data_IF_557178457694
#
_entry.id   IF_557178457694
#
_cell.length_a   1.000
_cell.length_b   1.000
_cell.length_c   1.000
_cell.angle_alpha   90.00
_cell.angle_beta   90.00
_cell.angle_gamma   90.00
#
_symmetry.space_group_name_H-M   'P 1'
#
loop_
_entity.id
_entity.type
_entity.pdbx_description
1 polymer ?
#
# COMPACT_ATOMS: atom_id res chain seq x y z
N UNK A 1 -11.89 23.08 -9.18
CA UNK A 1 -11.78 23.09 -8.39
C UNK A 1 -10.85 22.27 -7.41
N UNK A 2 -10.60 22.81 -5.80
CA UNK A 2 -9.68 22.02 -4.86
C UNK A 2 -10.36 20.93 -4.35
N UNK A 3 -9.63 19.70 -4.77
CA UNK A 3 -10.24 18.59 -3.95
C UNK A 3 -9.50 18.85 -2.17
N UNK A 4 -10.80 18.20 -1.67
CA UNK A 4 -10.54 17.94 0.08
C UNK A 4 -10.10 16.23 -0.11
N UNK A 5 -9.03 16.02 1.11
CA UNK A 5 -8.75 14.46 1.05
C UNK A 5 -8.35 14.56 2.26
N UNK A 6 -9.01 13.03 3.03
CA UNK A 6 -8.66 12.76 4.40
C UNK A 6 -7.70 11.66 3.69
N UNK A 7 -6.57 11.27 4.61
CA UNK A 7 -5.75 10.18 4.41
C UNK A 7 -5.05 9.52 5.63
N UNK A 8 -6.11 8.24 5.88
CA UNK A 8 -6.03 7.53 7.13
C UNK A 8 -4.64 6.80 7.12
N UNK A 9 -3.94 7.04 8.44
CA UNK A 9 -3.22 6.00 8.78
C UNK A 9 -2.06 6.61 8.45
N UNK A 10 -1.90 8.55 8.32
CA UNK A 10 -0.41 8.70 7.65
C UNK A 10 0.81 9.23 8.42
N UNK A 11 0.75 8.22 9.47
CA UNK A 11 2.28 7.90 9.96
C UNK A 11 3.11 6.60 9.40
N UNK A 12 2.16 6.08 9.29
CA UNK A 12 2.19 4.28 8.09
C UNK A 12 3.27 4.57 7.22
N UNK A 13 3.89 3.59 6.48
CA UNK A 13 5.32 3.56 5.33
C UNK A 13 3.87 4.19 4.03
N UNK A 14 2.89 3.61 3.98
CA UNK A 14 2.53 4.38 2.68
C UNK A 14 1.86 5.60 2.65
N UNK A 15 0.81 5.69 4.22
CA UNK A 15 0.47 7.25 4.25
C UNK A 15 1.27 7.72 4.10
N UNK A 16 2.51 8.10 4.96
CA UNK A 16 3.48 8.78 4.66
C UNK A 16 4.13 9.62 3.16
N UNK A 17 3.94 8.80 2.45
CA UNK A 17 4.21 9.00 1.19
C UNK A 17 3.60 9.60 0.77
N UNK A 18 1.95 9.10 0.74
CA UNK A 18 1.17 9.73 0.53
C UNK A 18 0.26 11.28 0.82
N UNK A 19 0.64 11.16 1.67
CA UNK A 19 0.52 12.92 2.61
C UNK A 19 1.78 13.72 1.48
N UNK A 20 2.85 13.21 1.83
CA UNK A 20 4.59 13.71 1.01
C UNK A 20 3.49 14.40 -0.37
N UNK A 21 3.32 13.83 -1.07
CA UNK A 21 3.48 13.83 -2.69
C UNK A 21 1.97 14.38 -2.91
N UNK A 22 0.89 14.32 -1.95
CA UNK A 22 -0.36 15.13 -2.02
C UNK A 22 -0.19 16.53 -1.47
N UNK A 23 0.54 16.72 -0.34
CA UNK A 23 0.99 18.18 0.46
C UNK A 23 1.54 19.27 -0.49
N UNK A 24 2.09 18.85 -1.95
CA UNK A 24 3.06 19.47 -3.01
C UNK A 24 1.98 19.77 -3.75
N UNK A 25 0.45 19.11 -4.26
CA UNK A 25 -0.32 19.20 -4.85
C UNK A 25 -1.17 20.88 -4.51
N UNK A 26 -1.28 22.40 -5.83
CA UNK A 26 -1.62 23.27 -5.13
C UNK A 26 -3.41 23.21 -5.05
N UNK A 27 -4.10 21.97 -6.30
CA UNK A 27 -5.47 21.62 -5.80
C UNK A 27 -6.27 20.79 -5.35
N UNK A 28 -4.82 20.18 -4.17
CA UNK A 28 -5.42 19.56 -3.34
C UNK A 28 -5.02 20.15 -1.64
N UNK A 29 -6.61 20.09 -1.26
CA UNK A 29 -5.75 20.18 0.46
C UNK A 29 -6.15 19.22 1.30
N UNK A 30 -5.24 19.04 2.03
CA UNK A 30 -5.14 17.55 2.85
C UNK A 30 -5.43 17.55 4.24
N UNK A 31 -6.06 16.58 5.04
CA UNK A 31 -5.94 16.41 6.46
C UNK A 31 -5.37 14.66 6.25
N UNK A 32 -4.79 14.62 7.32
CA UNK A 32 -4.08 13.41 7.92
C UNK A 32 -4.79 13.04 9.75
N UNK A 33 -4.55 11.45 9.09
CA UNK A 33 -4.59 10.57 11.04
C UNK A 33 -3.75 9.62 11.03
N UNK A 34 -3.37 10.16 12.58
CA UNK A 34 -2.53 9.89 13.22
C UNK A 34 -3.19 8.57 14.82
N UNK A 35 -2.77 7.41 14.82
CA UNK A 35 -3.77 6.71 15.70
C UNK A 35 -2.73 7.27 17.07
N UNK A 36 -2.23 7.78 17.23
CA UNK A 36 -1.82 8.61 18.83
C UNK A 36 -1.56 10.16 18.69
N UNK A 37 -2.01 10.92 19.52
CA UNK A 37 -2.08 12.48 19.49
C UNK A 37 -0.16 13.19 18.88
N UNK A 38 -0.41 13.86 17.84
CA UNK A 38 0.59 14.16 16.81
C UNK A 38 0.25 15.51 16.62
N UNK A 39 1.36 16.30 16.80
CA UNK A 39 1.42 17.87 16.06
C UNK A 39 0.62 17.55 13.96
N UNK A 40 -0.14 18.48 13.76
CA UNK A 40 -0.53 18.28 12.56
C UNK A 40 -1.42 17.10 11.77
N UNK A 41 -2.15 16.25 12.78
CA UNK A 41 -2.67 15.23 12.49
C UNK A 41 -3.85 14.77 13.66
N UNK A 42 -5.10 14.34 12.81
CA UNK A 42 -5.99 14.24 13.60
C UNK A 42 -5.58 12.86 14.31
N UNK A 43 -6.13 12.73 15.40
CA UNK A 43 -6.30 11.30 16.38
C UNK A 43 -7.48 11.11 16.19
N UNK A 44 -7.20 9.54 15.54
CA UNK A 44 -8.16 8.57 14.89
C UNK A 44 -7.50 7.00 15.36
N UNK A 45 -8.15 6.38 16.06
CA UNK A 45 -7.65 4.74 16.56
C UNK A 45 -8.72 4.11 15.93
N UNK A 46 -8.99 3.46 14.66
CA UNK A 46 -9.40 2.40 14.66
C UNK A 46 -10.04 1.42 15.89
N UNK A 47 -9.04 0.73 16.76
CA UNK A 47 -9.32 0.10 17.77
C UNK A 47 -10.09 0.38 18.98
N UNK A 48 -10.55 2.28 18.70
CA UNK A 48 -11.55 2.85 19.66
C UNK A 48 -12.99 2.92 18.79
N UNK A 49 -13.09 2.39 17.47
CA UNK A 49 -14.43 2.65 16.90
C UNK A 49 -14.53 3.28 15.89
N UNK A 50 -14.87 2.85 14.79
CA UNK A 50 -15.26 4.41 13.80
C UNK A 50 -15.69 5.46 14.45
N UNK A 51 -16.95 5.29 15.40
CA UNK A 51 -17.70 6.50 15.56
C UNK A 51 -16.46 7.82 15.69
N UNK A 52 -15.41 7.74 16.26
CA UNK A 52 -14.27 9.11 15.87
C UNK A 52 -14.24 9.15 14.66
N UNK A 53 -14.08 8.60 13.73
CA UNK A 53 -14.04 8.84 12.28
C UNK A 53 -15.27 9.61 12.19
N UNK A 54 -16.54 8.62 12.31
CA UNK A 54 -18.06 10.13 11.72
C UNK A 54 -18.01 11.16 12.44
N UNK A 55 -17.39 11.43 13.57
CA UNK A 55 -17.26 12.94 13.65
C UNK A 55 -16.71 13.74 13.41
N UNK A 56 -15.66 12.94 13.12
CA UNK A 56 -14.53 13.58 11.69
C UNK A 56 -15.06 14.59 10.78
N UNK A 57 -15.57 13.45 9.59
CA UNK A 57 -16.32 13.59 8.96
C UNK A 57 -17.33 14.81 8.93
N UNK A 58 -18.44 14.01 9.74
CA UNK A 58 -19.26 15.19 10.02
C UNK A 58 -18.94 16.84 9.99
N UNK A 59 -18.17 17.08 11.00
CA UNK A 59 -17.25 18.39 11.24
C UNK A 59 -16.93 18.96 10.19
N UNK A 60 -16.55 18.32 9.25
CA UNK A 60 -15.87 18.98 7.67
C UNK A 60 -16.72 17.99 6.53
N UNK A 61 -17.64 18.62 6.55
CA UNK A 61 -18.62 18.51 5.60
C UNK A 61 -18.44 18.29 4.08
N UNK A 62 -16.67 18.20 3.78
CA UNK A 62 -16.57 18.69 2.31
C UNK A 62 -15.12 17.95 1.97
N UNK A 63 -14.82 16.02 2.74
CA UNK A 63 -13.98 15.83 1.36
C UNK A 63 -14.62 15.30 0.42
N UNK A 64 -13.80 15.07 -0.55
CA UNK A 64 -13.95 14.48 -1.84
C UNK A 64 -13.73 13.17 -1.72
N UNK A 65 -12.36 12.75 -1.13
CA UNK A 65 -11.80 11.59 -0.96
C UNK A 65 -11.10 11.02 0.34
N UNK A 66 -11.54 10.17 0.72
CA UNK A 66 -10.48 9.07 1.53
C UNK A 66 -9.84 8.22 1.06
N UNK A 67 -8.22 8.56 1.64
CA UNK A 67 -7.36 7.74 1.10
C UNK A 67 -6.99 6.37 2.52
N UNK A 68 -7.55 4.93 2.12
CA UNK A 68 -7.09 4.32 3.30
C UNK A 68 -5.90 3.81 3.02
N UNK A 69 -5.15 4.32 4.18
CA UNK A 69 -3.30 3.60 4.29
C UNK A 69 -3.33 2.56 5.66
N UNK A 70 -4.45 2.34 6.66
CA UNK A 70 -4.39 1.55 7.60
C UNK A 70 -4.49 0.60 7.31
N UNK A 71 -3.60 -0.47 7.64
CA UNK A 71 -3.59 -2.19 7.87
C UNK A 71 -2.65 -2.67 9.06
N UNK A 72 -2.86 -3.65 9.36
CA UNK A 72 -2.14 -4.47 10.00
C UNK A 72 -0.71 -5.74 9.14
N UNK A 73 0.49 -5.72 9.08
CA UNK A 73 0.87 -6.58 8.49
C UNK A 73 1.14 -7.87 8.72
N UNK A 74 1.53 -8.97 8.16
CA UNK A 74 1.58 -9.90 8.47
C UNK A 74 2.34 -9.96 9.17
N UNK A 75 3.74 -9.58 9.54
CA UNK A 75 4.71 -9.82 10.72
C UNK A 75 3.83 -9.12 11.70
N UNK A 76 3.13 -8.30 12.15
CA UNK A 76 2.58 -8.40 12.95
C UNK A 76 1.45 -9.15 13.48
N UNK A 77 1.42 -9.68 12.83
CA UNK A 77 -0.03 -10.67 13.60
C UNK A 77 0.69 -12.20 14.14
N UNK A 78 0.11 -12.46 15.57
CA UNK A 78 0.38 -13.57 16.08
C UNK A 78 -0.56 -14.11 15.64
N UNK A 79 -0.56 -16.00 14.99
CA UNK A 79 -2.04 -16.52 14.61
C UNK A 79 -2.35 -17.65 15.81
N UNK A 80 -1.06 -17.80 16.50
CA UNK A 80 -1.12 -18.42 17.76
C UNK A 80 -2.30 -17.49 18.76
N UNK A 81 -2.21 -16.01 18.41
CA UNK A 81 -2.98 -15.36 19.50
C UNK A 81 -4.36 -14.53 18.83
N UNK A 82 -5.43 -15.85 19.56
CA UNK A 82 -6.77 -15.14 19.56
C UNK A 82 -7.31 -13.64 19.42
N UNK A 83 -6.37 -12.79 19.66
CA UNK A 83 -6.45 -11.11 20.16
C UNK A 83 -5.96 -11.17 19.25
N UNK A 84 -4.61 -11.20 18.78
CA UNK A 84 -4.03 -10.43 17.23
C UNK A 84 -4.90 -11.07 16.70
N UNK A 85 -5.33 -12.45 16.36
CA UNK A 85 -6.31 -12.76 15.19
C UNK A 85 -7.54 -11.55 14.75
N UNK A 86 -8.39 -11.27 16.65
CA UNK A 86 -8.98 -10.62 16.25
C UNK A 86 -8.83 -9.10 15.54
N UNK A 87 -8.07 -8.77 16.62
CA UNK A 87 -7.01 -7.44 16.11
C UNK A 87 -6.92 -6.97 14.44
N UNK A 88 -6.82 -8.12 13.82
CA UNK A 88 -6.21 -7.87 12.50
C UNK A 88 -7.74 -8.34 11.78
N UNK A 89 -8.94 -9.03 12.07
CA UNK A 89 -10.00 -9.23 11.50
C UNK A 89 -10.40 -7.53 11.73
N UNK A 90 -10.60 -6.94 13.01
CA UNK A 90 -11.35 -5.43 13.15
C UNK A 90 -10.44 -4.53 12.00
N UNK A 91 -9.18 -4.27 12.10
CA UNK A 91 -8.55 -3.31 11.49
C UNK A 91 -8.54 -4.28 9.69
N UNK A 92 -8.09 -5.18 9.02
CA UNK A 92 -8.16 -5.22 7.49
C UNK A 92 -9.50 -5.43 7.38
N UNK A 93 -10.17 -6.30 7.51
CA UNK A 93 -11.53 -6.89 7.22
C UNK A 93 -12.73 -6.07 7.52
N UNK A 94 -12.86 -5.48 8.80
CA UNK A 94 -14.38 -4.78 8.88
C UNK A 94 -14.14 -3.59 8.67
N UNK A 95 -13.21 -3.01 9.67
CA UNK A 95 -12.78 -1.20 9.67
C UNK A 95 -13.03 -0.92 7.52
N UNK A 96 -12.45 -1.61 6.42
CA UNK A 96 -13.03 -0.98 5.52
C UNK A 96 -14.53 -1.10 5.00
N UNK A 97 -14.78 -2.08 5.49
CA UNK A 97 -16.72 -2.22 4.67
C UNK A 97 -17.63 -1.14 5.97
N UNK A 98 -17.10 -0.60 7.10
CA UNK A 98 -17.55 0.24 7.96
C UNK A 98 -17.30 1.48 7.68
N UNK A 99 -16.16 2.00 6.73
CA UNK A 99 -15.61 2.78 6.53
C UNK A 99 -16.37 3.55 4.75
N UNK A 100 -16.14 2.28 4.13
CA UNK A 100 -16.86 2.31 2.65
C UNK A 100 -18.56 2.30 2.60
N UNK A 101 -19.22 1.82 4.09
CA UNK A 101 -20.51 2.28 4.19
C UNK A 101 -20.94 3.78 4.81
N UNK A 102 -20.22 4.19 5.70
CA UNK A 102 -19.58 5.60 6.49
C UNK A 102 -19.54 6.39 5.14
N UNK A 103 -18.73 6.43 4.19
CA UNK A 103 -18.20 7.32 2.55
C UNK A 103 -19.55 7.31 1.90
N UNK A 104 -20.28 6.24 1.06
CA UNK A 104 -21.71 5.94 0.58
C UNK A 104 -22.49 6.87 1.40
N UNK A 105 -22.59 6.82 2.79
CA UNK A 105 -24.15 7.96 3.50
C UNK A 105 -23.37 9.56 3.31
N UNK A 106 -22.02 9.76 2.85
CA UNK A 106 -21.60 11.37 2.74
C UNK A 106 -21.04 11.27 1.69
N UNK A 107 -21.04 10.67 0.48
CA UNK A 107 -20.80 10.98 -1.05
C UNK A 107 -19.23 10.83 -1.00
N UNK A 108 -18.43 10.62 -0.64
CA UNK A 108 -17.13 9.96 -0.56
C UNK A 108 -16.70 9.64 -0.94
N UNK A 109 -15.33 9.81 -2.36
CA UNK A 109 -14.67 8.61 -2.78
C UNK A 109 -13.62 7.51 -1.58
N UNK A 110 -13.58 6.30 -1.47
CA UNK A 110 -12.40 5.83 -0.96
C UNK A 110 -11.25 5.11 -1.60
N UNK A 111 -9.85 5.46 -1.49
CA UNK A 111 -9.36 4.55 -2.24
C UNK A 111 -8.74 3.85 -1.06
N UNK A 112 -8.77 2.37 -1.70
CA UNK A 112 -8.33 1.09 -0.47
C UNK A 112 -7.27 0.30 -0.85
N UNK A 113 -6.13 0.71 0.22
CA UNK A 113 -5.39 -0.68 -0.05
C UNK A 113 -5.35 -1.90 0.10
N UNK A 114 -4.99 -2.49 -1.06
CA UNK A 114 -4.80 -4.00 -1.07
C UNK A 114 -3.75 -4.78 -1.08
N UNK A 115 -3.75 -6.23 -1.14
CA UNK A 115 -2.34 -6.53 -1.33
C UNK A 115 -2.51 -8.03 -2.40
N UNK A 116 -1.52 -8.91 -3.07
CA UNK A 116 -1.01 -9.36 -3.58
C UNK A 116 -0.90 -10.72 -2.78
N UNK A 117 -1.04 -10.74 -1.25
CA UNK A 117 -0.97 -11.48 -0.37
C UNK A 117 -2.45 -12.32 -0.17
N UNK A 118 -3.53 -11.68 -1.06
CA UNK A 118 -4.54 -12.53 -0.88
C UNK A 118 -4.84 -13.74 -1.75
N UNK A 119 -3.42 -13.68 -2.56
CA UNK A 119 -2.76 -15.14 -3.20
C UNK A 119 -1.65 -16.19 -2.34
N UNK A 120 -1.94 -17.46 -2.86
CA UNK A 120 -1.23 -18.21 -2.11
C UNK A 120 0.20 -17.71 -2.92
N UNK A 121 1.52 -18.58 -1.81
CA UNK A 121 2.72 -18.07 -2.68
C UNK A 121 3.20 -18.42 -4.02
N UNK A 122 2.76 -19.45 -4.71
CA UNK A 122 2.76 -20.37 -5.03
C UNK A 122 1.97 -20.19 -6.53
N UNK A 123 0.77 -19.13 -6.39
CA UNK A 123 0.17 -18.98 -7.37
C UNK A 123 0.46 -18.58 -9.04
N UNK A 124 1.90 -18.32 -9.17
CA UNK A 124 2.11 -17.68 -10.54
C UNK A 124 1.43 -16.69 -10.73
N UNK A 125 1.22 -16.06 -12.07
CA UNK A 125 0.80 -14.61 -12.71
C UNK A 125 -0.91 -14.86 -12.32
N UNK A 126 -1.24 -13.70 -11.36
CA UNK A 126 -2.63 -13.45 -10.57
C UNK A 126 -2.89 -12.25 -10.94
N UNK A 127 -4.19 -12.68 -11.95
CA UNK A 127 -5.50 -11.09 -12.46
C UNK A 127 -6.47 -11.32 -11.17
N UNK A 128 -7.25 -10.56 -11.76
CA UNK A 128 -8.39 -9.35 -10.44
C UNK A 128 -9.45 -10.73 -10.36
N UNK A 129 -9.65 -11.51 -10.87
CA UNK A 129 -10.48 -12.84 -10.95
C UNK A 129 -10.03 -14.19 -10.46
N UNK A 130 -8.62 -14.23 -10.28
CA UNK A 130 -7.77 -15.82 -9.88
C UNK A 130 -8.54 -15.72 -8.29
N UNK A 131 -8.73 -16.95 -7.93
CA UNK A 131 -9.26 -17.07 -6.83
C UNK A 131 -7.99 -16.86 -5.40
N UNK A 132 -9.09 -15.87 -4.71
CA UNK A 132 -8.04 -15.65 -3.45
C UNK A 132 -8.15 -17.10 -2.38
N UNK A 133 -6.82 -17.38 -2.78
CA UNK A 133 -6.47 -18.85 -1.58
C UNK A 133 -5.52 -18.60 -0.79
N UNK A 134 -5.17 -17.54 -0.29
CA UNK A 134 -4.02 -17.44 0.87
C UNK A 134 -4.07 -18.49 1.67
N UNK A 135 -2.73 -18.50 2.37
CA UNK A 135 -2.84 -19.02 3.23
C UNK A 135 -2.24 -18.75 4.67
N UNK A 136 -2.25 -18.00 5.01
CA UNK A 136 -2.37 -16.88 6.19
C UNK A 136 -3.36 -15.89 6.64
N UNK A 137 -3.57 -15.76 8.19
CA UNK A 137 -4.36 -14.66 8.40
C UNK A 137 -4.32 -13.41 7.87
N UNK A 138 -3.40 -12.94 7.58
CA UNK A 138 -2.95 -11.83 6.59
C UNK A 138 -3.74 -11.90 5.49
N UNK A 139 -3.70 -12.95 4.71
CA UNK A 139 -3.88 -12.70 3.45
C UNK A 139 -5.53 -12.57 3.46
N UNK A 140 -6.14 -13.49 3.98
CA UNK A 140 -8.11 -13.91 4.71
C UNK A 140 -8.42 -12.34 4.95
N UNK A 141 -7.82 -11.98 6.24
CA UNK A 141 -8.72 -10.52 6.43
C UNK A 141 -8.17 -9.47 5.53
N UNK A 142 -7.43 -8.80 4.40
CA UNK A 142 -7.42 -8.21 3.58
C UNK A 142 -8.20 -8.89 2.56
N UNK A 143 -8.18 -10.30 1.93
CA UNK A 143 -9.63 -10.37 1.04
C UNK A 143 -10.59 -10.26 1.54
N UNK A 144 -11.19 -10.34 3.33
CA UNK A 144 -12.11 -10.14 3.16
C UNK A 144 -12.47 -8.24 3.62
N UNK A 145 -11.42 -7.84 3.40
CA UNK A 145 -11.58 -6.04 3.76
C UNK A 145 -11.71 -5.23 1.78
N UNK A 146 -11.71 -6.54 1.01
CA UNK A 146 -12.07 -5.64 -0.41
C UNK A 146 -13.76 -5.52 -0.51
N UNK A 147 -13.72 -3.94 -0.40
CA UNK A 147 -15.26 -3.76 -0.93
C UNK A 147 -16.11 -3.59 -2.30
N UNK A 148 -17.04 -4.36 -2.59
CA UNK A 148 -17.16 -4.18 -3.49
C UNK A 148 -18.32 -3.03 -3.62
N UNK A 149 -18.18 -2.02 -4.01
CA UNK A 149 -19.22 -0.67 -3.90
C UNK A 149 -18.33 0.12 -4.76
N UNK A 150 -19.72 1.04 -5.17
CA UNK A 150 -19.27 1.78 -5.99
C UNK A 150 -18.17 3.26 -5.80
N UNK A 151 -18.15 3.57 -4.77
CA UNK A 151 -17.66 4.87 -3.57
C UNK A 151 -16.50 3.81 -3.15
N UNK A 152 -15.80 3.03 -3.61
CA UNK A 152 -14.60 2.77 -3.04
C UNK A 152 -13.78 1.65 -4.22
N UNK A 153 -13.02 2.17 -4.13
CA UNK A 153 -11.84 1.56 -5.12
C UNK A 153 -10.54 1.02 -4.71
N UNK A 154 -10.20 -0.44 -4.48
CA UNK A 154 -9.84 -1.50 -3.82
C UNK A 154 -8.33 -1.56 -5.08
N UNK A 155 -7.12 -0.91 -4.50
CA UNK A 155 -6.15 -1.60 -5.66
C UNK A 155 -5.25 -2.45 -4.55
N UNK A 156 -4.54 -3.85 -5.23
CA UNK A 156 -4.14 -4.76 -4.85
C UNK A 156 -2.77 -4.61 -5.51
N UNK A 157 -1.86 -4.51 -4.45
CA UNK A 157 -0.28 -4.44 -4.95
C UNK A 157 0.62 -5.06 -3.85
N UNK A 158 2.18 -5.48 -4.04
CA UNK A 158 3.07 -5.68 -3.32
C UNK A 158 3.64 -3.99 -3.09
N UNK A 159 4.11 -3.87 -2.05
CA UNK A 159 4.59 -2.30 -1.98
C UNK A 159 5.90 -2.40 -0.91
N UNK A 160 6.58 -1.71 -1.21
CA UNK A 160 7.74 -0.80 -0.72
C UNK A 160 8.21 0.14 -0.40
N UNK A 161 8.79 0.90 0.18
CA UNK A 161 9.03 2.12 0.52
C UNK A 161 9.77 2.56 2.36
N UNK A 162 9.81 3.69 2.36
CA UNK A 162 10.18 4.02 3.42
C UNK A 162 9.48 4.30 4.82
N UNK A 163 9.47 3.92 6.07
CA UNK A 163 8.87 3.85 7.50
C UNK A 163 9.36 4.52 7.94
N UNK A 164 9.80 5.84 8.27
CA UNK A 164 10.21 6.57 9.34
C UNK A 164 9.82 6.54 10.83
N UNK A 165 8.53 6.48 10.88
CA UNK A 165 7.93 6.33 12.33
C UNK A 165 8.16 4.68 12.88
N UNK A 166 8.02 3.80 11.93
CA UNK A 166 7.93 2.06 12.27
C UNK A 166 8.82 1.45 12.01
N UNK A 167 9.62 2.11 11.56
CA UNK A 167 11.10 1.56 10.48
C UNK A 167 10.62 -0.13 10.70
N UNK A 168 9.90 -0.61 9.77
CA UNK A 168 9.30 -1.94 9.19
C UNK A 168 9.15 -2.21 7.76
N UNK A 169 9.50 -3.23 7.75
CA UNK A 169 9.75 -3.65 5.84
C UNK A 169 10.99 -3.94 5.24
N UNK A 170 10.89 -4.50 4.25
CA UNK A 170 12.22 -4.64 3.48
C UNK A 170 12.96 -3.71 2.99
N UNK A 171 12.88 -2.60 3.00
CA UNK A 171 14.26 -1.47 2.78
C UNK A 171 14.07 -1.14 3.73
N UNK A 172 13.22 -1.04 5.66
CA UNK A 172 14.28 -0.54 6.26
C UNK A 172 14.93 -1.30 6.72
N UNK A 173 14.39 -2.74 7.05
CA UNK A 173 15.35 -3.90 6.96
C UNK A 173 16.58 -4.15 6.13
N UNK A 174 16.70 -3.19 5.08
CA UNK A 174 18.25 -3.31 4.26
C UNK A 174 19.06 -1.92 4.46
N UNK A 175 18.21 -1.19 4.90
CA UNK A 175 19.23 -0.06 5.57
C UNK A 175 19.56 -0.22 7.00
N UNK A 176 18.83 -1.02 7.65
CA UNK A 176 19.28 -1.18 8.95
C UNK A 176 20.44 -2.27 9.41
N UNK A 177 20.89 -2.55 8.05
CA UNK A 177 21.92 -3.41 7.81
C UNK A 177 23.48 -3.32 8.55
N UNK A 178 24.26 -4.04 9.11
CA UNK A 178 25.85 -2.98 9.74
C UNK A 178 26.31 -2.65 8.28
N UNK A 179 27.03 -1.95 8.75
CA UNK A 179 28.03 -1.30 8.08
C UNK A 179 28.76 -2.38 7.01
N UNK A 180 29.13 -2.44 5.71
CA UNK A 180 29.88 -3.33 5.11
C UNK A 180 29.85 -4.61 5.43
N UNK A 181 28.33 -5.30 6.00
CA UNK A 181 27.94 -6.85 5.80
C UNK A 181 27.19 -7.03 4.63
N UNK A 182 27.42 -8.53 4.50
CA UNK A 182 26.78 -8.99 3.57
C UNK A 182 25.80 -9.63 3.65
N UNK A 183 24.68 -9.43 2.78
CA UNK A 183 23.07 -9.78 2.89
C UNK A 183 22.58 -10.75 1.89
N UNK A 184 21.58 -11.63 1.80
CA UNK A 184 21.41 -12.89 1.23
C UNK A 184 20.06 -12.36 0.34
N UNK A 185 20.16 -12.56 -1.07
CA UNK A 185 18.92 -12.24 -1.94
C UNK A 185 18.67 -12.96 -2.41
N UNK A 186 17.31 -13.75 -2.52
CA UNK A 186 16.62 -14.96 -2.93
C UNK A 186 16.45 -14.42 -4.40
N UNK A 187 16.86 -15.94 -5.29
CA UNK A 187 16.55 -15.35 -6.46
C UNK A 187 15.36 -16.58 -7.19
N UNK A 188 15.18 -17.40 -6.06
CA UNK A 188 13.88 -17.97 -6.09
C UNK A 188 12.37 -17.28 -5.96
N UNK A 189 12.70 -16.06 -5.42
CA UNK A 189 11.23 -15.26 -4.83
C UNK A 189 10.96 -14.00 -5.98
N UNK A 190 10.16 -13.71 -6.30
CA UNK A 190 10.06 -13.22 -7.32
C UNK A 190 8.56 -12.25 -6.87
N UNK A 191 8.96 -10.64 -7.44
CA UNK A 191 8.09 -9.68 -7.38
C UNK A 191 7.73 -8.67 -8.14
N UNK A 192 6.60 -8.10 -8.53
CA UNK A 192 6.88 -6.87 -9.51
C UNK A 192 5.80 -5.98 -9.17
N UNK A 193 5.59 -5.59 -7.45
CA UNK A 193 5.60 -4.60 -6.45
C UNK A 193 5.82 -3.32 -7.13
N UNK A 194 5.23 -2.51 -6.16
CA UNK A 194 5.19 -1.01 -6.41
C UNK A 194 6.19 -0.02 -5.17
N UNK A 195 6.40 0.95 -5.81
CA UNK A 195 7.09 1.91 -4.34
C UNK A 195 6.08 2.54 -3.87
N UNK A 196 5.78 2.91 -2.76
CA UNK A 196 5.00 3.70 -1.95
C UNK A 196 4.83 5.23 -2.57
N UNK A 197 5.88 5.66 -3.48
CA UNK A 197 5.88 6.85 -4.05
C UNK A 197 4.80 6.94 -5.55
N UNK A 198 5.33 5.08 -6.15
CA UNK A 198 4.06 5.01 -7.37
C UNK A 198 2.71 4.90 -6.77
N UNK A 199 3.02 4.46 -5.98
CA UNK A 199 1.04 4.53 -4.97
C UNK A 199 0.87 5.75 -4.83
N UNK A 200 1.18 6.69 -4.46
CA UNK A 200 1.18 7.89 -4.09
C UNK A 200 0.88 8.80 -5.62
N UNK A 201 1.98 8.80 -6.33
CA UNK A 201 1.53 8.91 -7.76
C UNK A 201 -0.23 8.91 -8.19
N UNK A 202 -0.32 7.46 -7.95
CA UNK A 202 -1.30 7.27 -8.99
C UNK A 202 -2.67 7.74 -7.88
N UNK A 203 -2.69 7.74 -6.92
CA UNK A 203 -3.82 8.84 -6.00
C UNK A 203 -3.72 9.95 -6.60
N UNK A 204 -3.11 10.71 -6.70
CA UNK A 204 -2.68 12.43 -7.27
C UNK A 204 -3.28 12.15 -8.94
N UNK A 205 -3.05 11.36 -9.78
CA UNK A 205 -3.80 10.80 -11.02
C UNK A 205 -5.53 10.66 -10.54
N UNK A 206 -5.31 9.71 -10.31
CA UNK A 206 -7.27 9.13 -9.73
C UNK A 206 -8.08 10.96 -9.45
N UNK A 207 -6.96 11.60 -8.61
CA UNK A 207 -7.80 12.48 -7.76
C UNK A 207 -7.55 14.39 -8.93
N UNK A 208 -6.51 14.17 -9.28
CA UNK A 208 -6.44 15.73 -10.24
C UNK A 208 -6.63 15.38 -11.38
N UNK A 209 -6.95 14.23 -11.92
CA UNK A 209 -7.01 13.99 -13.69
C UNK A 209 -8.42 13.51 -13.75
N UNK A 210 -9.48 13.35 -12.50
CA UNK A 210 -10.56 12.90 -12.77
C UNK A 210 -10.31 11.38 -12.65
N UNK A 211 -9.86 10.54 -12.92
CA UNK A 211 -9.60 9.29 -12.98
C UNK A 211 -10.57 7.87 -12.67
N UNK A 212 -10.71 8.63 -11.37
CA UNK A 212 -11.00 7.52 -10.11
C UNK A 212 -12.52 7.24 -10.78
N UNK A 213 -13.27 7.83 -11.28
CA UNK A 213 -14.85 7.52 -11.81
C UNK A 213 -14.47 6.48 -13.05
N UNK A 214 -13.45 6.63 -13.48
CA UNK A 214 -13.47 5.97 -14.91
C UNK A 214 -12.51 4.25 -14.78
N UNK A 215 -12.09 4.57 -13.48
CA UNK A 215 -11.12 3.17 -12.96
C UNK A 215 -12.23 2.27 -12.32
N UNK A 216 -12.87 3.04 -11.59
CA UNK A 216 -14.08 2.05 -10.61
C UNK A 216 -15.16 1.74 -11.21
N UNK A 217 -15.68 2.42 -12.90
CA UNK A 217 -16.26 1.87 -13.46
C UNK A 217 -16.11 1.03 -14.00
N UNK A 218 -14.76 0.60 -14.50
CA UNK A 218 -14.43 -0.71 -15.17
C UNK A 218 -14.17 -2.01 -14.17
N UNK A 219 -13.88 -1.63 -12.66
CA UNK A 219 -13.64 -2.60 -11.87
C UNK A 219 -13.50 -1.76 -10.31
N UNK A 220 -14.77 -2.60 -9.29
CA UNK A 220 -13.99 -2.21 -7.93
C UNK A 220 -12.75 -2.51 -7.55
N UNK A 221 -12.28 -3.67 -8.10
CA UNK A 221 -10.97 -3.76 -7.79
C UNK A 221 -9.90 -3.98 -9.12
N UNK A 222 -8.91 -3.35 -8.55
CA UNK A 222 -7.39 -3.88 -9.50
C UNK A 222 -6.44 -4.07 -9.21
N UNK A 223 -5.60 -4.52 -9.60
CA UNK A 223 -3.66 -4.87 -9.95
C UNK A 223 -3.15 -3.87 -10.20
N UNK A 224 -2.58 -3.05 -8.83
CA UNK A 224 -1.85 -1.91 -9.41
C UNK A 224 -0.06 -2.76 -9.70
N UNK A 225 0.45 -2.93 -10.80
CA UNK A 225 1.61 -3.64 -10.95
C UNK A 225 2.41 -2.88 -12.19
N UNK A 226 2.47 -2.10 -12.96
CA UNK A 226 3.30 -1.23 -13.08
C UNK A 226 4.75 -1.84 -13.47
N UNK A 227 5.08 -2.45 -13.18
CA UNK A 227 6.43 -3.04 -12.96
C UNK A 227 6.33 -4.06 -13.40
N UNK A 228 7.84 -4.32 -14.16
CA UNK A 228 8.85 -5.82 -14.64
C UNK A 228 8.77 -6.55 -13.18
N UNK A 229 8.29 -7.61 -13.14
CA UNK A 229 9.14 -8.46 -12.28
C UNK A 229 10.50 -9.06 -12.12
N UNK A 230 11.29 -8.94 -10.61
CA UNK A 230 12.76 -8.96 -10.52
C UNK A 230 12.85 -10.08 -9.33
N UNK A 231 13.61 -11.02 -9.23
CA UNK A 231 14.00 -11.27 -8.10
C UNK A 231 14.30 -10.97 -6.87
N UNK A 232 13.82 -11.49 -5.62
CA UNK A 232 14.36 -10.47 -3.90
C UNK A 232 15.81 -9.82 -4.48
N UNK A 233 16.74 -11.23 -4.97
CA UNK A 233 18.15 -10.32 -5.24
C UNK A 233 18.06 -9.68 -6.06
N UNK A 234 17.31 -9.02 -7.02
CA UNK A 234 18.02 -8.19 -7.99
C UNK A 234 17.12 -7.07 -7.36
N UNK A 235 16.40 -7.08 -6.76
CA UNK A 235 15.53 -5.71 -5.77
C UNK A 235 16.47 -5.82 -4.61
N UNK A 236 17.27 -6.21 -3.88
CA UNK A 236 18.63 -6.21 -3.12
C UNK A 236 19.83 -5.51 -3.66
N UNK A 237 20.29 -6.07 -4.96
CA UNK A 237 20.90 -4.84 -5.75
C UNK A 237 20.80 -3.33 -5.92
N UNK A 238 19.50 -3.12 -6.46
CA UNK A 238 19.11 -2.00 -7.05
C UNK A 238 19.06 -0.86 -5.66
N UNK A 239 18.26 -1.91 -4.21
CA UNK A 239 18.57 -1.18 -3.26
C UNK A 239 19.88 -0.64 -2.80
N UNK A 240 20.90 -1.89 -2.84
CA UNK A 240 22.84 -1.49 -2.62
C UNK A 240 23.06 -0.50 -3.53
N UNK A 241 22.75 -0.45 -4.44
CA UNK A 241 23.30 0.99 -5.53
C UNK A 241 22.58 1.83 -5.24
N UNK A 242 21.43 1.94 -4.72
CA UNK A 242 20.94 3.38 -4.60
C UNK A 242 20.76 3.90 -2.98
N UNK A 243 20.30 3.60 -2.21
CA UNK A 243 20.93 3.73 -0.76
C UNK A 243 22.06 3.48 0.04
N UNK A 244 22.75 1.93 -0.23
CA UNK A 244 23.59 1.33 0.74
C UNK A 244 24.74 0.75 0.04
N UNK A 245 25.61 1.49 -0.93
CA UNK A 245 26.68 1.32 -1.41
C UNK A 245 28.09 0.21 -0.71
N UNK A 246 27.55 0.57 0.57
CA UNK A 246 28.67 0.13 1.50
C UNK A 246 28.24 -1.47 1.72
N UNK A 247 27.30 -2.34 1.21
CA UNK A 247 26.59 -3.82 1.52
C UNK A 247 27.12 -4.10 0.17
N UNK A 248 27.32 -5.76 0.86
CA UNK A 248 27.11 -6.68 0.08
C UNK A 248 25.61 -7.43 -0.25
N UNK A 249 25.36 -7.91 -1.43
CA UNK A 249 24.51 -8.68 -2.00
C UNK A 249 24.74 -9.90 -2.12
N UNK A 250 24.62 -11.53 -1.78
CA UNK A 250 25.19 -12.17 -2.41
C UNK A 250 23.44 -13.42 -3.04
N UNK A 251 23.61 -14.08 -3.94
CA UNK A 251 22.42 -14.31 -4.46
C UNK A 251 22.60 -15.92 -3.97
N UNK A 252 21.14 -15.97 -3.41
CA UNK A 252 20.62 -17.33 -2.51
C UNK A 252 19.63 -17.96 -3.06
N UNK A 253 19.57 -19.17 -2.92
CA UNK A 253 17.70 -19.46 -2.91
C UNK A 253 17.12 -20.05 -1.21
N UNK A 254 15.89 -20.02 -1.21
CA UNK A 254 14.86 -19.86 -0.59
C UNK A 254 14.67 -21.71 -0.05
N UNK A 255 14.73 -22.02 -1.33
CA UNK A 255 14.48 -23.72 -0.71
C UNK A 255 12.98 -23.99 -1.29
N UNK A 256 12.51 -24.78 -0.24
CA UNK A 256 11.18 -25.00 0.24
C UNK A 256 10.26 -23.64 0.24
N UNK A 257 10.93 -22.09 0.23
CA UNK A 257 9.98 -21.04 0.23
C UNK A 257 10.14 -20.31 -0.90
N UNK A 258 10.15 -20.72 -1.83
CA UNK A 258 10.06 -20.06 -3.34
C UNK A 258 8.82 -19.27 -3.53
N UNK A 259 8.90 -18.14 -4.32
CA UNK A 259 7.47 -17.57 -4.38
C UNK A 259 7.39 -17.03 -5.59
N UNK A 260 7.04 -17.73 -6.50
CA UNK A 260 6.38 -17.51 -8.04
C UNK A 260 4.97 -16.73 -8.04
N UNK A 261 4.45 -15.90 -7.57
CA UNK A 261 3.35 -14.97 -7.49
C UNK A 261 3.88 -13.84 -7.68
N UNK A 262 2.93 -13.26 -8.28
CA UNK A 262 3.14 -11.74 -9.58
C UNK A 262 1.49 -11.65 -9.66
N UNK A 263 1.75 -9.94 -10.03
CA UNK A 263 0.10 -9.75 -10.81
C UNK A 263 0.45 -9.28 -11.85
N UNK A 264 -0.42 -9.58 -12.81
CA UNK A 264 -1.10 -8.84 -13.96
C UNK A 264 -2.41 -8.14 -13.65
N UNK A 265 -2.97 -7.62 -14.43
CA UNK A 265 -4.25 -7.34 -14.42
C UNK A 265 -5.05 -7.38 -16.19
N UNK A 266 -6.02 -7.47 -16.26
CA UNK A 266 -7.06 -7.86 -16.94
C UNK A 266 -7.68 -6.51 -17.37
N UNK A 267 -7.63 -5.46 -16.60
CA UNK A 267 -8.12 -4.25 -16.63
C UNK A 267 -6.78 -3.19 -17.17
N UNK A 268 -7.93 -2.42 -18.28
CA UNK A 268 -6.57 -1.37 -19.13
C UNK A 268 -6.72 -0.03 -18.72
N UNK A 269 -7.73 0.36 -17.81
CA UNK A 269 -7.54 1.74 -17.25
C UNK A 269 -6.57 2.16 -16.41
N UNK A 270 -6.14 1.62 -15.67
CA UNK A 270 -5.14 1.67 -14.83
C UNK A 270 -3.11 1.62 -15.49
N UNK A 271 -3.72 0.27 -16.25
CA UNK A 271 -2.60 0.25 -17.58
C UNK A 271 -2.41 2.04 -19.01
N UNK A 272 -3.19 2.21 -18.63
CA UNK A 272 -3.43 3.63 -19.78
C UNK A 272 -2.99 5.00 -19.18
N UNK A 273 -3.29 5.11 -17.36
CA UNK A 273 -3.12 6.21 -17.13
C UNK A 273 -1.63 6.13 -16.43
N UNK A 274 -0.97 5.12 -16.25
CA UNK A 274 0.05 5.11 -15.27
C UNK A 274 1.14 4.36 -15.89
N UNK A 275 0.84 3.05 -16.79
CA UNK A 275 1.86 2.54 -18.01
C UNK A 275 2.09 1.04 -17.51
N UNK A 276 2.53 0.45 -17.71
CA UNK A 276 3.18 -1.28 -17.80
C UNK A 276 4.28 -1.71 -17.79
N UNK A 277 4.49 -2.38 -17.54
CA UNK A 277 6.07 -3.54 -18.13
C UNK A 277 7.27 -2.44 -18.07
N UNK A 278 7.56 -1.59 -16.42
CA UNK A 278 8.49 -0.28 -16.54
C UNK A 278 9.59 -1.21 -15.94
N UNK A 279 10.84 -0.89 -16.31
CA UNK A 279 11.47 -1.72 -15.00
C UNK A 279 11.67 -1.18 -14.11
N UNK A 280 11.26 -2.05 -12.82
CA UNK A 280 11.42 -1.03 -11.17
C UNK A 280 12.93 -0.28 -11.34
N UNK A 281 13.57 -0.37 -11.70
CA UNK A 281 15.25 0.42 -11.44
C UNK A 281 14.41 1.59 -11.21
N UNK A 282 13.80 2.06 -12.17
CA UNK A 282 13.22 3.46 -12.64
C UNK A 282 12.91 4.40 -11.32
N UNK A 283 11.86 3.36 -10.74
CA UNK A 283 10.95 3.92 -9.24
C UNK A 283 11.63 4.06 -8.28
N UNK A 284 12.85 2.87 -7.82
CA UNK A 284 13.52 2.99 -7.14
C UNK A 284 14.55 3.83 -6.70
N UNK A 285 15.36 4.36 -7.93
CA UNK A 285 15.85 5.88 -8.33
C UNK A 285 15.32 6.61 -8.14
N UNK A 286 14.04 6.91 -8.29
CA UNK A 286 12.81 8.13 -7.78
C UNK A 286 12.57 8.12 -6.46
N UNK A 287 12.37 6.85 -5.80
CA UNK A 287 12.68 6.89 -4.51
C UNK A 287 13.63 7.18 -3.67
N UNK A 288 14.27 6.79 -4.10
CA UNK A 288 15.58 7.43 -3.40
C UNK A 288 15.95 8.71 -3.58
N UNK A 289 16.12 9.76 -4.76
CA UNK A 289 15.77 11.08 -4.71
C UNK A 289 14.71 11.54 -3.82
N UNK A 290 13.34 11.00 -3.75
CA UNK A 290 12.22 11.06 -3.35
C UNK A 290 12.95 11.25 -1.15
N UNK A 291 13.56 10.31 -1.17
CA UNK A 291 14.20 10.26 0.16
C UNK A 291 15.02 11.02 0.77
N UNK A 292 15.97 11.73 -0.41
CA UNK A 292 17.12 12.39 -0.01
C UNK A 292 16.81 14.04 0.78
N UNK A 293 15.54 14.07 -0.31
CA UNK A 293 13.85 15.66 0.39
C UNK A 293 13.58 15.29 1.82
N UNK A 294 13.51 14.11 2.26
CA UNK A 294 13.19 14.11 4.01
C UNK A 294 14.11 14.45 4.67
N UNK A 295 15.33 14.59 4.90
CA UNK A 295 16.67 14.55 5.38
C UNK A 295 16.32 16.43 5.75
#
# INVERSE_FOLDING_TARGET
>A
MVNKVLILGGKGMLGNMVVRVLSKQKKIVIKSTSSNKTPNYILFNIEKGIESLEKILKKDDSFDYIINCIGILNSSINENDPQSVHRAICINALFPHELAKLAQEIGVRVIQISTDGVFTKNAGVCLEDSPRNCDDVYGWTKALGEVISPNCLNLRCSIIGPSPYLQKGLLEWFLSQPKRSIVNGYTDQMWNGITTLQFANLCRMLILDNYYDVVTKESPTHHFCPNLAVSKYELLQLFKDNFRTDLSVKPNTSKDNAVTRTLDTMYTSIKEIFGCNKPIQQAIKELAIEMKEIK
#
